data_IF_855761164188
#
_entry.id   IF_855761164188
#
_cell.length_a   1.000
_cell.length_b   1.000
_cell.length_c   1.000
_cell.angle_alpha   90.00
_cell.angle_beta   90.00
_cell.angle_gamma   90.00
#
_symmetry.space_group_name_H-M   'P 1'
#
loop_
_entity.id
_entity.type
_entity.pdbx_description
1 polymer ?
#
# COMPACT_ATOMS: atom_id res chain seq x y z
N UNK A 1 3.52 18.71 -1.78
CA UNK A 1 3.48 17.91 -0.66
C UNK A 1 3.80 15.92 -0.87
N UNK A 2 4.90 15.69 -0.79
CA UNK A 2 5.17 14.25 -1.60
C UNK A 2 4.00 13.17 -0.45
N UNK A 3 3.19 13.04 -1.37
CA UNK A 3 2.50 11.41 -0.54
C UNK A 3 3.40 10.51 0.50
N UNK A 4 3.59 10.55 1.31
CA UNK A 4 4.29 10.07 2.55
C UNK A 4 3.35 8.79 2.49
N UNK A 5 4.50 7.63 2.25
CA UNK A 5 4.42 6.17 2.45
C UNK A 5 3.51 6.12 4.17
N UNK A 6 2.62 4.97 3.74
CA UNK A 6 1.40 5.25 5.47
C UNK A 6 2.34 3.42 5.95
N UNK A 7 2.73 3.74 6.94
CA UNK A 7 3.55 2.95 7.55
C UNK A 7 2.35 2.44 9.18
N UNK A 8 2.17 1.05 9.18
CA UNK A 8 1.57 0.58 10.31
C UNK A 8 2.69 -0.28 10.76
N UNK A 9 2.35 0.29 12.40
CA UNK A 9 3.23 -0.37 13.91
C UNK A 9 2.16 -1.09 14.42
N UNK A 10 2.55 -2.36 14.62
CA UNK A 10 1.73 -3.08 15.85
C UNK A 10 3.01 -4.00 16.59
N UNK A 11 2.77 -2.92 17.86
CA UNK A 11 3.68 -3.36 19.26
C UNK A 11 3.04 -2.88 20.43
N UNK A 12 2.74 -3.70 21.01
CA UNK A 12 2.19 -3.68 22.36
C UNK A 12 3.30 -2.98 23.14
N UNK A 13 4.45 -2.48 23.32
CA UNK A 13 5.30 -1.79 24.17
C UNK A 13 5.42 -0.52 24.02
N UNK A 14 4.66 0.25 24.80
CA UNK A 14 4.19 1.73 24.39
C UNK A 14 5.68 2.32 23.99
N UNK A 15 6.65 2.41 24.83
CA UNK A 15 7.91 3.14 24.49
C UNK A 15 8.51 2.87 23.38
N UNK A 16 8.53 1.10 22.73
CA UNK A 16 9.20 0.85 20.98
C UNK A 16 8.07 1.92 20.41
N UNK A 17 6.47 1.27 20.62
CA UNK A 17 5.79 2.14 19.87
C UNK A 17 6.11 3.70 19.50
N UNK A 18 5.94 4.42 20.56
CA UNK A 18 6.28 5.64 20.62
C UNK A 18 7.05 6.27 20.17
N UNK A 19 8.64 5.16 19.93
CA UNK A 19 9.92 5.99 19.56
C UNK A 19 10.04 5.52 17.97
N UNK A 20 9.17 4.22 17.84
CA UNK A 20 9.25 4.23 16.33
C UNK A 20 8.40 5.55 15.31
N UNK A 21 7.27 5.26 15.91
CA UNK A 21 6.36 6.74 15.35
C UNK A 21 6.55 7.74 15.60
N UNK A 22 7.10 8.56 16.20
CA UNK A 22 8.01 9.54 16.18
C UNK A 22 9.15 9.53 15.19
N UNK A 23 10.09 8.47 15.39
CA UNK A 23 11.70 8.86 14.51
C UNK A 23 10.41 9.38 12.88
N UNK A 24 9.58 7.84 12.55
CA UNK A 24 9.28 7.63 11.40
C UNK A 24 8.36 8.92 10.59
N UNK A 25 7.39 9.91 11.48
CA UNK A 25 7.13 10.81 11.51
C UNK A 25 8.05 12.25 11.05
N UNK A 26 8.89 11.99 12.06
CA UNK A 26 9.95 13.08 11.78
C UNK A 26 10.81 13.11 10.28
N UNK A 27 10.84 11.64 9.67
CA UNK A 27 10.98 11.24 8.45
C UNK A 27 10.51 11.27 7.73
N UNK A 28 9.30 11.93 7.59
CA UNK A 28 8.11 12.05 6.39
C UNK A 28 7.29 11.35 5.88
N UNK A 29 7.31 10.06 6.85
CA UNK A 29 6.37 8.82 6.54
C UNK A 29 4.90 8.97 7.49
N UNK A 30 3.64 9.13 7.24
CA UNK A 30 2.48 8.63 7.74
C UNK A 30 2.48 7.19 8.62
N UNK A 31 1.98 7.25 9.87
CA UNK A 31 2.37 6.45 10.70
C UNK A 31 0.73 5.91 11.56
N UNK A 32 0.46 4.50 11.03
CA UNK A 32 -0.73 4.12 12.12
C UNK A 32 -0.26 3.20 13.43
N UNK A 33 -0.66 3.41 13.96
CA UNK A 33 -0.05 2.62 15.82
C UNK A 33 -1.04 2.05 16.42
N UNK A 34 -1.28 0.22 16.11
CA UNK A 34 -1.59 -0.47 17.20
C UNK A 34 -0.70 -1.48 18.11
N UNK A 35 -1.67 -1.88 19.51
CA UNK A 35 -1.07 -2.32 20.35
C UNK A 35 -1.74 -4.03 20.37
N UNK A 36 -2.45 -4.39 19.44
CA UNK A 36 -2.82 -5.80 19.32
C UNK A 36 -2.75 -6.46 17.86
N UNK A 37 -2.61 -7.83 17.76
CA UNK A 37 -2.37 -8.16 15.91
C UNK A 37 -3.94 -7.86 15.71
N UNK A 38 -4.95 -8.47 16.55
CA UNK A 38 -6.68 -7.81 15.71
C UNK A 38 -7.20 -6.64 15.42
N UNK A 39 -6.40 -5.89 16.08
CA UNK A 39 -6.36 -4.89 15.65
C UNK A 39 -5.31 -4.20 14.39
N UNK A 40 -4.11 -4.91 14.34
CA UNK A 40 -3.75 -4.69 13.15
C UNK A 40 -4.08 -5.63 11.73
N UNK A 41 -4.81 -6.36 11.99
CA UNK A 41 -5.50 -7.52 11.03
C UNK A 41 -6.82 -6.26 10.39
N UNK A 42 -7.67 -5.51 11.32
CA UNK A 42 -8.09 -4.90 10.61
C UNK A 42 -7.41 -3.74 10.07
N UNK A 43 -6.54 -2.96 10.43
CA UNK A 43 -5.80 -1.70 9.66
C UNK A 43 -5.42 -2.20 8.31
N UNK A 44 -4.78 -3.45 8.37
CA UNK A 44 -4.51 -3.71 7.28
C UNK A 44 -5.21 -4.07 6.10
N UNK A 45 -6.59 -4.57 6.22
CA UNK A 45 -7.81 -4.42 5.63
C UNK A 45 -8.56 -3.57 5.15
N UNK A 46 -8.68 -2.03 6.15
CA UNK A 46 -9.16 -1.22 6.02
C UNK A 46 -8.35 0.12 5.43
N UNK A 47 -7.25 0.06 5.50
CA UNK A 47 -5.81 0.85 5.10
C UNK A 47 -5.25 1.11 4.05
N UNK A 48 -5.04 -0.38 4.28
CA UNK A 48 -4.05 -1.22 3.18
C UNK A 48 -2.53 -0.14 3.01
N UNK A 49 -1.93 -0.36 4.39
CA UNK A 49 -0.67 0.67 4.74
C UNK A 49 0.21 0.04 3.28
N UNK A 50 1.26 0.69 3.19
CA UNK A 50 2.47 0.70 2.18
C UNK A 50 3.73 -0.31 2.99
N UNK A 51 3.75 -0.40 4.59
CA UNK A 51 4.44 -1.33 5.20
C UNK A 51 3.98 -1.68 6.46
N UNK A 52 4.65 -2.81 6.77
CA UNK A 52 3.85 -3.47 8.18
C UNK A 52 5.15 -3.48 8.91
N UNK A 53 5.39 -2.56 10.25
CA UNK A 53 5.86 -3.15 11.27
C UNK A 53 5.56 -3.93 12.20
N UNK A 54 5.85 -5.07 12.70
CA UNK A 54 5.54 -6.19 13.25
C UNK A 54 6.08 -6.73 14.31
N UNK A 55 5.57 -6.95 15.59
CA UNK A 55 6.46 -7.75 16.57
C UNK A 55 5.35 -8.56 16.64
N UNK A 56 6.49 -10.64 16.90
CA UNK A 56 5.68 -11.38 17.04
C UNK A 56 5.00 -11.34 18.64
N UNK A 57 5.71 -10.73 19.38
CA UNK A 57 5.24 -10.67 20.95
C UNK A 57 4.19 -10.23 21.32
N UNK A 58 2.87 -10.29 20.30
CA UNK A 58 1.71 -9.48 20.77
C UNK A 58 0.74 -10.37 21.41
N UNK A 59 -0.23 -9.44 22.70
CA UNK A 59 -0.49 -10.00 23.90
C UNK A 59 -1.38 -11.00 23.13
N UNK A 60 -2.45 -10.74 22.29
CA UNK A 60 -3.32 -11.08 21.49
C UNK A 60 -3.51 -12.63 20.66
N UNK A 61 -2.18 -12.56 20.25
CA UNK A 61 -1.84 -13.51 18.87
C UNK A 61 -0.45 -13.54 18.34
N UNK A 62 -0.09 -14.54 18.13
CA UNK A 62 1.19 -14.48 17.95
C UNK A 62 1.68 -13.64 16.17
N UNK A 63 2.71 -13.26 15.92
CA UNK A 63 2.35 -12.53 15.30
C UNK A 63 3.15 -13.46 13.93
N UNK A 64 3.30 -15.03 13.72
CA UNK A 64 3.14 -15.81 12.85
C UNK A 64 2.29 -15.89 12.25
N UNK A 65 1.16 -16.07 13.22
CA UNK A 65 -0.13 -16.21 12.62
C UNK A 65 -1.10 -14.75 11.68
N UNK A 66 -0.16 -13.72 12.26
CA UNK A 66 -0.86 -13.00 11.24
C UNK A 66 0.21 -12.44 9.91
N UNK A 67 1.90 -13.00 9.88
CA UNK A 67 2.33 -13.09 8.63
C UNK A 67 1.58 -13.88 7.90
N UNK A 68 1.09 -15.23 8.24
CA UNK A 68 0.77 -16.43 7.46
C UNK A 68 -0.65 -15.62 6.97
N UNK A 69 -1.40 -15.17 7.79
CA UNK A 69 -2.93 -14.67 7.19
C UNK A 69 -3.29 -13.57 6.15
N UNK A 70 -2.37 -12.48 6.15
CA UNK A 70 -1.47 -11.50 5.71
C UNK A 70 -0.97 -11.78 4.37
N UNK A 71 -0.22 -12.62 4.40
CA UNK A 71 0.52 -13.24 3.15
C UNK A 71 -0.69 -14.24 1.83
N UNK A 72 -1.67 -15.02 2.71
CA UNK A 72 -2.81 -15.14 1.54
C UNK A 72 -2.88 -14.17 0.33
N UNK A 73 -3.18 -13.14 0.92
CA UNK A 73 -3.98 -12.12 0.16
C UNK A 73 -3.32 -11.18 -0.40
N UNK A 74 -2.10 -10.49 0.37
CA UNK A 74 -1.28 -9.14 -0.02
C UNK A 74 -0.16 -9.46 0.36
N UNK A 75 0.91 -8.79 -1.35
CA UNK A 75 2.51 -8.50 -1.26
C UNK A 75 2.89 -7.35 -0.11
N UNK A 76 1.85 -6.81 0.67
CA UNK A 76 2.25 -5.55 1.51
C UNK A 76 3.66 -5.84 2.13
N UNK A 77 4.94 -5.23 2.05
CA UNK A 77 5.54 -5.28 2.89
C UNK A 77 5.77 -5.51 4.31
N UNK A 78 6.19 -6.55 4.88
CA UNK A 78 6.45 -6.89 6.31
C UNK A 78 7.52 -6.81 6.92
N UNK A 79 8.33 -6.00 7.79
CA UNK A 79 9.45 -5.97 8.43
C UNK A 79 8.89 -6.50 9.96
N UNK A 80 9.64 -7.44 10.47
CA UNK A 80 9.36 -8.15 11.76
C UNK A 80 10.51 -7.22 12.95
N UNK A 81 10.20 -6.54 14.04
CA UNK A 81 10.37 -6.19 15.30
C UNK A 81 10.58 -7.11 16.34
N UNK A 82 11.86 -7.78 16.35
CA UNK A 82 10.98 -8.76 17.54
C UNK A 82 12.78 -9.08 19.17
N UNK A 83 12.28 -9.31 19.99
CA UNK A 83 13.08 -9.38 20.72
C UNK A 83 13.82 -10.99 21.00
N UNK A 84 12.69 -12.10 19.62
CA UNK A 84 13.24 -13.57 19.53
C UNK A 84 14.72 -13.02 18.91
N UNK A 85 15.62 -13.81 19.22
CA UNK A 85 16.99 -13.68 18.63
C UNK A 85 17.22 -15.25 18.02
N UNK A 86 16.50 -16.21 18.21
CA UNK A 86 16.94 -17.45 17.86
C UNK A 86 17.11 -17.17 16.06
N UNK A 87 17.98 -18.01 15.87
CA UNK A 87 18.20 -18.30 14.40
C UNK A 87 16.91 -18.93 13.51
N UNK A 88 16.21 -20.06 14.48
CA UNK A 88 15.21 -20.69 14.34
C UNK A 88 14.02 -19.76 14.19
N UNK A 89 13.69 -18.69 14.86
CA UNK A 89 12.74 -17.54 14.43
C UNK A 89 13.07 -17.10 13.76
N UNK A 90 13.78 -16.70 13.28
CA UNK A 90 13.89 -15.84 12.00
C UNK A 90 14.43 -16.55 10.93
N UNK A 91 14.26 -17.50 10.88
CA UNK A 91 13.85 -18.69 9.58
C UNK A 91 12.63 -18.72 9.09
N UNK A 92 12.02 -19.22 10.65
CA UNK A 92 10.79 -19.28 10.29
C UNK A 92 9.60 -18.09 10.06
N UNK A 93 10.02 -17.07 10.36
CA UNK A 93 9.54 -15.75 10.08
C UNK A 93 9.77 -15.23 8.30
N UNK A 94 10.86 -15.61 8.37
CA UNK A 94 11.17 -15.44 6.90
C UNK A 94 10.73 -16.52 5.42
N UNK A 95 10.66 -17.60 6.17
CA UNK A 95 10.09 -19.02 5.41
C UNK A 95 7.83 -18.81 5.38
N UNK A 96 7.85 -17.76 6.13
CA UNK A 96 6.30 -17.25 5.80
C UNK A 96 6.31 -16.04 5.33
N UNK A 97 7.44 -15.33 4.66
CA UNK A 97 7.63 -14.43 3.66
C UNK A 97 7.41 -13.14 3.88
N UNK A 98 8.04 -12.79 5.64
CA UNK A 98 8.55 -11.88 5.71
C UNK A 98 9.56 -11.17 5.00
N UNK A 99 10.05 -10.09 4.41
CA UNK A 99 10.88 -8.77 3.95
C UNK A 99 12.03 -8.94 4.49
N UNK A 100 11.92 -8.67 5.66
CA UNK A 100 12.92 -8.02 7.20
C UNK A 100 12.76 -8.68 8.14
N UNK A 101 14.06 -8.53 8.69
CA UNK A 101 13.86 -9.00 10.79
C UNK A 101 14.83 -7.89 11.03
N UNK A 102 14.37 -7.13 12.49
CA UNK A 102 15.08 -6.42 13.25
C UNK A 102 15.18 -6.97 14.21
N UNK A 103 15.95 -7.20 15.02
CA UNK A 103 15.98 -7.81 16.62
C UNK A 103 16.33 -6.74 17.68
N UNK A 104 15.51 -6.51 18.69
CA UNK A 104 15.43 -5.74 19.39
C UNK A 104 16.46 -5.64 20.52
N UNK A 105 17.66 -5.10 21.01
CA UNK A 105 17.20 -3.48 20.82
C UNK A 105 18.00 -3.28 19.24
N UNK A 106 17.82 -2.16 18.90
CA UNK A 106 17.44 -1.71 17.45
C UNK A 106 18.33 -0.34 17.21
N UNK A 107 18.73 0.53 16.31
CA UNK A 107 19.03 1.49 15.91
C UNK A 107 17.84 2.16 15.29
N UNK A 108 17.82 3.31 15.01
CA UNK A 108 17.10 4.30 13.90
C UNK A 108 17.59 4.45 12.91
N UNK A 109 18.75 4.30 12.60
CA UNK A 109 19.78 4.07 11.18
C UNK A 109 19.04 2.81 10.50
N UNK A 110 19.11 1.80 11.23
CA UNK A 110 19.12 0.46 10.83
C UNK A 110 17.66 0.30 10.58
N UNK A 111 16.92 0.94 11.45
CA UNK A 111 14.88 0.39 11.23
C UNK A 111 14.92 1.63 9.67
N UNK A 112 15.44 3.18 10.12
CA UNK A 112 15.55 3.65 8.21
C UNK A 112 15.35 3.04 7.42
N UNK A 113 16.87 2.20 7.44
CA UNK A 113 17.41 1.94 6.22
C UNK A 113 16.52 0.16 5.83
N UNK A 114 16.07 -0.48 6.92
CA UNK A 114 15.50 -1.68 6.40
C UNK A 114 14.37 -0.98 5.50
N UNK A 115 13.50 -0.30 6.14
CA UNK A 115 12.21 0.58 5.63
C UNK A 115 12.01 0.73 4.28
N UNK A 116 13.31 1.72 3.89
CA UNK A 116 13.84 2.49 2.71
C UNK A 116 13.76 1.02 1.37
N UNK A 117 14.84 -0.11 1.72
CA UNK A 117 15.23 -1.32 1.22
C UNK A 117 13.84 -1.98 1.42
N UNK A 118 12.80 -2.16 1.83
CA UNK A 118 11.46 -3.11 1.19
C UNK A 118 10.44 -2.19 0.93
N UNK A 119 10.48 -0.89 1.14
CA UNK A 119 9.49 -0.20 0.06
C UNK A 119 10.39 0.35 -1.28
N UNK A 120 11.57 -0.04 -1.41
CA UNK A 120 12.31 0.23 -2.99
C UNK A 120 11.80 -1.12 -3.32
N UNK A 121 11.74 -2.40 -2.90
CA UNK A 121 11.67 -3.66 -3.82
C UNK A 121 10.34 -4.07 -3.79
N UNK A 122 9.35 -3.87 -2.86
CA UNK A 122 8.04 -3.60 -2.90
C UNK A 122 7.63 -2.63 -4.35
N UNK A 123 7.90 -1.76 -4.52
CA UNK A 123 8.05 -1.21 -5.93
C UNK A 123 8.35 -1.53 -6.99
N UNK A 124 9.72 -2.52 -6.94
CA UNK A 124 10.35 -2.70 -7.77
C UNK A 124 9.67 -4.51 -8.47
N UNK A 125 9.24 -4.96 -7.44
CA UNK A 125 8.36 -6.15 -7.94
C UNK A 125 6.81 -6.00 -8.08
N UNK A 126 6.19 -4.87 -8.09
CA UNK A 126 5.43 -3.88 -8.52
C UNK A 126 5.62 -4.14 -9.83
N UNK A 127 6.75 -3.42 -10.54
CA UNK A 127 7.38 -2.97 -11.55
C UNK A 127 8.26 -4.34 -12.42
N UNK A 128 7.97 -5.70 -12.59
CA UNK A 128 8.35 -6.73 -13.86
C UNK A 128 8.10 -6.12 -15.20
N UNK A 129 7.96 -5.36 -15.52
CA UNK A 129 8.02 -4.53 -17.09
C UNK A 129 8.71 -3.24 -17.12
N UNK A 130 9.66 -3.31 -18.00
CA UNK A 130 10.27 -2.30 -17.68
C UNK A 130 9.24 -0.66 -18.22
N UNK A 131 8.14 -0.64 -18.50
CA UNK A 131 7.10 -0.36 -18.53
C UNK A 131 6.45 1.26 -17.48
N UNK A 132 7.22 0.19 -16.02
CA UNK A 132 6.70 1.15 -14.70
C UNK A 132 7.36 2.03 -14.16
N UNK A 133 8.74 2.22 -14.88
CA UNK A 133 9.67 3.44 -14.61
C UNK A 133 9.28 4.39 -15.16
N UNK A 134 8.79 4.87 -16.12
CA UNK A 134 8.03 6.16 -16.45
C UNK A 134 6.41 6.66 -15.74
N UNK A 135 6.20 8.07 -16.36
CA UNK A 135 5.00 8.24 -15.83
C UNK A 135 4.41 7.78 -16.46
N UNK A 136 2.68 7.55 -16.26
CA UNK A 136 1.87 7.64 -16.72
C UNK A 136 1.06 8.31 -17.45
N UNK A 137 0.93 8.89 -18.62
CA UNK A 137 0.18 10.09 -18.86
C UNK A 137 -0.99 10.20 -19.82
N UNK A 138 -2.35 10.98 -19.59
CA UNK A 138 -2.98 11.15 -20.73
C UNK A 138 -3.69 12.33 -20.46
N UNK A 139 -3.79 13.32 -21.60
CA UNK A 139 -4.61 14.62 -21.42
C UNK A 139 -4.19 15.71 -20.17
N UNK A 140 -2.96 15.48 -20.39
CA UNK A 140 -2.88 16.76 -18.93
C UNK A 140 -2.43 15.48 -17.19
N UNK A 141 -3.52 14.63 -17.38
CA UNK A 141 -3.13 13.44 -16.08
C UNK A 141 -2.18 12.74 -16.32
N UNK A 142 -1.01 13.31 -15.34
CA UNK A 142 0.25 12.32 -14.95
C UNK A 142 0.23 11.90 -13.50
N UNK A 143 0.70 10.35 -14.15
CA UNK A 143 0.77 9.85 -12.66
C UNK A 143 2.58 9.23 -12.68
N UNK A 144 3.29 10.18 -11.52
CA UNK A 144 4.35 9.72 -11.43
C UNK A 144 4.64 8.68 -10.20
N UNK A 145 4.78 6.92 -10.87
CA UNK A 145 4.47 6.07 -9.96
C UNK A 145 5.81 5.84 -8.81
N UNK A 146 7.15 6.77 -9.37
CA UNK A 146 8.45 7.16 -8.09
C UNK A 146 8.20 7.50 -6.97
N UNK A 147 7.36 9.33 -7.27
CA UNK A 147 6.93 10.25 -6.43
C UNK A 147 5.51 9.91 -5.71
N UNK A 148 4.66 8.80 -6.30
CA UNK A 148 3.43 8.72 -5.82
C UNK A 148 2.33 9.58 -5.79
N UNK A 149 2.58 10.57 -6.79
CA UNK A 149 2.14 11.75 -6.82
C UNK A 149 1.65 12.38 -8.45
N UNK A 150 0.22 12.06 -8.23
CA UNK A 150 -0.56 12.89 -9.39
C UNK A 150 -1.08 13.99 -9.35
N UNK A 151 -0.61 14.63 -11.02
CA UNK A 151 -0.83 15.71 -10.79
C UNK A 151 -2.26 15.77 -12.68
N UNK A 152 -2.71 16.92 -12.26
CA UNK A 152 -3.58 17.15 -13.75
C UNK A 152 -3.18 19.00 -14.12
N UNK A 153 -3.07 19.09 -15.56
CA UNK A 153 -2.32 20.12 -15.80
C UNK A 153 -1.49 20.76 -14.78
N UNK A 154 -0.61 20.49 -14.50
CA UNK A 154 0.57 20.78 -13.37
C UNK A 154 0.06 21.24 -12.11
N UNK A 155 -0.80 21.03 -11.94
CA UNK A 155 -1.38 21.03 -10.45
C UNK A 155 -1.46 19.65 -9.60
N UNK A 156 -0.97 19.23 -8.48
CA UNK A 156 -0.92 18.45 -7.78
C UNK A 156 -2.43 17.92 -7.03
N UNK A 157 -3.05 17.09 -7.72
CA UNK A 157 -3.83 16.01 -7.24
C UNK A 157 -3.90 15.22 -5.59
N UNK A 158 -4.26 15.61 -4.41
CA UNK A 158 -3.90 14.57 -3.18
C UNK A 158 -5.28 13.56 -3.38
N UNK A 159 -4.69 12.20 -3.00
CA UNK A 159 -4.77 10.94 -3.22
C UNK A 159 -4.84 10.31 -1.94
N UNK A 160 -6.19 9.75 -1.35
CA UNK A 160 -5.47 8.88 -0.30
C UNK A 160 -4.90 7.79 -0.28
N UNK A 161 -4.65 7.12 0.34
CA UNK A 161 -3.69 5.85 0.11
C UNK A 161 -4.49 4.45 -0.72
N UNK A 162 -5.37 4.27 -0.50
CA UNK A 162 -6.39 3.90 -1.22
C UNK A 162 -6.61 3.80 -2.71
N UNK A 163 -7.15 5.21 -2.10
CA UNK A 163 -7.28 6.00 -3.71
C UNK A 163 -6.34 5.82 -4.64
N UNK A 164 -4.99 6.37 -4.25
CA UNK A 164 -3.82 5.93 -5.29
C UNK A 164 -3.66 4.55 -5.18
N UNK A 165 -3.52 4.19 -4.48
CA UNK A 165 -3.21 2.31 -5.05
C UNK A 165 -5.26 1.85 -6.22
N UNK A 166 -5.78 2.18 -6.17
CA UNK A 166 -6.95 2.19 -7.64
C UNK A 166 -6.61 2.69 -8.64
N UNK A 167 -6.13 4.06 -8.92
CA UNK A 167 -5.33 4.87 -9.66
C UNK A 167 -4.08 4.24 -9.95
N UNK A 168 -3.35 4.04 -9.48
CA UNK A 168 -2.27 3.19 -10.10
C UNK A 168 -2.42 1.79 -10.80
N UNK A 169 -3.12 1.13 -9.65
CA UNK A 169 -3.68 -0.02 -10.18
C UNK A 169 -4.41 -0.26 -11.79
N UNK A 170 -4.95 0.81 -12.10
CA UNK A 170 -5.57 1.12 -13.55
C UNK A 170 -4.68 1.82 -14.58
N UNK A 171 -3.98 3.05 -14.05
CA UNK A 171 -3.06 3.61 -14.85
C UNK A 171 -2.06 2.25 -15.76
N UNK A 172 -1.58 1.70 -14.71
CA UNK A 172 -0.81 0.11 -15.38
C UNK A 172 -1.61 -0.74 -15.77
N UNK A 173 -2.35 -0.46 -16.30
CA UNK A 173 -3.33 -1.48 -17.03
C UNK A 173 -4.23 -0.50 -17.79
N UNK A 174 -3.57 0.82 -18.67
CA UNK A 174 -4.18 1.85 -19.22
C UNK A 174 -4.75 1.34 -20.40
N UNK A 175 -6.40 1.59 -20.87
CA UNK A 175 -6.37 0.91 -22.38
C UNK A 175 -7.72 -0.33 -21.89
N UNK A 176 -7.28 -0.63 -20.78
CA UNK A 176 -7.74 -2.04 -20.40
C UNK A 176 -9.33 -2.20 -19.32
N UNK A 177 -9.89 -2.64 -19.62
CA UNK A 177 -11.13 -2.87 -18.62
C UNK A 177 -10.82 -3.87 -17.55
N UNK A 178 -10.30 -3.50 -16.43
CA UNK A 178 -10.31 -4.04 -15.20
C UNK A 178 -11.79 -4.32 -14.23
N UNK A 179 -12.15 -5.82 -14.16
CA UNK A 179 -13.24 -5.94 -13.39
C UNK A 179 -13.18 -5.52 -12.54
N UNK A 180 -14.39 -5.27 -11.69
CA UNK A 180 -14.35 -5.44 -10.07
C UNK A 180 -13.82 -6.12 -9.23
N UNK A 181 -14.10 -7.35 -9.50
CA UNK A 181 -13.15 -8.23 -8.83
C UNK A 181 -11.76 -8.46 -8.92
N UNK A 182 -11.38 -8.04 -10.00
CA UNK A 182 -9.83 -7.55 -10.07
C UNK A 182 -9.08 -6.20 -9.25
N UNK A 183 -9.89 -5.63 -9.30
CA UNK A 183 -9.42 -4.07 -8.64
C UNK A 183 -9.61 -4.25 -7.20
N UNK A 184 -11.23 -5.01 -7.40
CA UNK A 184 -10.91 -5.17 -5.57
C UNK A 184 -9.85 -6.12 -5.15
N UNK A 185 -9.60 -7.10 -5.59
CA UNK A 185 -8.84 -8.15 -5.42
C UNK A 185 -7.08 -7.77 -5.02
N UNK A 186 -6.77 -6.77 -6.19
CA UNK A 186 -5.45 -6.22 -6.23
C UNK A 186 -5.03 -4.63 -5.06
N UNK A 187 -6.22 -4.30 -4.54
CA UNK A 187 -6.31 -3.18 -3.63
C UNK A 187 -6.75 -3.48 -2.14
N UNK A 188 -7.07 -4.33 -2.24
CA UNK A 188 -8.24 -5.02 -0.70
C UNK A 188 -7.89 -6.85 -0.59
N UNK A 189 -7.49 -7.01 -1.56
CA UNK A 189 -7.05 -8.27 -1.48
C UNK A 189 -8.37 -9.75 -1.76
N UNK A 190 -7.82 -10.79 -2.03
CA UNK A 190 -8.96 -11.94 -2.86
C UNK A 190 -9.96 -11.87 -1.64
N UNK A 191 -10.05 -12.06 -0.44
CA UNK A 191 -11.08 -12.15 0.71
C UNK A 191 -12.04 -11.30 0.85
N UNK A 192 -11.72 -10.24 0.02
CA UNK A 192 -12.87 -9.04 0.21
C UNK A 192 -14.47 -9.40 -0.15
N UNK A 193 -15.50 -9.40 0.97
CA UNK A 193 -16.82 -9.25 0.37
C UNK A 193 -17.10 -8.97 -0.82
N UNK A 194 -17.99 -9.73 -1.89
CA UNK A 194 -18.42 -9.99 -3.41
C UNK A 194 -19.20 -8.03 -3.39
N UNK A 195 -18.91 -7.39 -1.94
CA UNK A 195 -19.88 -6.12 -2.22
C UNK A 195 -18.81 -4.49 -2.66
N UNK A 196 -19.11 -4.38 -3.94
CA UNK A 196 -18.47 -3.11 -4.88
C UNK A 196 -18.73 -1.76 -4.21
N UNK A 197 -19.25 -2.06 -2.95
CA UNK A 197 -19.67 -0.42 -2.65
C UNK A 197 -18.37 0.21 -2.04
N UNK A 198 -17.64 -0.44 -1.42
CA UNK A 198 -16.64 0.42 -1.23
C UNK A 198 -15.40 0.71 -2.11
N UNK A 199 -15.40 0.39 -3.37
CA UNK A 199 -14.91 0.74 -4.42
C UNK A 199 -15.45 1.76 -5.31
N UNK A 200 -17.07 1.76 -5.06
CA UNK A 200 -17.79 2.82 -5.63
C UNK A 200 -17.37 3.85 -5.24
N UNK A 201 -17.73 3.87 -3.53
CA UNK A 201 -17.27 5.41 -3.32
C UNK A 201 -16.29 5.77 -3.19
N UNK A 202 -15.05 4.92 -3.69
CA UNK A 202 -12.91 5.76 -3.76
C UNK A 202 -13.37 6.15 -5.30
N UNK A 203 -14.18 5.18 -6.21
CA UNK A 203 -14.18 5.57 -7.45
C UNK A 203 -14.98 6.92 -7.60
N UNK A 204 -15.95 6.98 -6.91
CA UNK A 204 -17.29 8.68 -6.87
C UNK A 204 -15.79 9.45 -6.37
N UNK A 205 -14.80 9.26 -5.55
CA UNK A 205 -13.86 10.24 -4.55
C UNK A 205 -13.27 10.61 -5.74
N UNK A 206 -12.45 9.43 -6.24
CA UNK A 206 -11.38 10.25 -7.22
C UNK A 206 -11.61 10.92 -8.56
N UNK A 207 -12.59 10.36 -9.27
CA UNK A 207 -13.64 11.39 -10.63
C UNK A 207 -13.97 12.71 -9.63
N UNK A 208 -14.29 13.15 -8.28
CA UNK A 208 -14.56 14.75 -7.77
C UNK A 208 -12.89 15.15 -7.77
N UNK A 209 -12.41 14.75 -8.06
CA UNK A 209 -10.62 15.42 -7.68
C UNK A 209 -9.98 15.06 -9.67
N UNK A 210 -10.02 14.36 -9.91
CA UNK A 210 -9.75 14.68 -11.40
C UNK A 210 -10.13 14.79 -12.82
N UNK A 211 -11.96 14.88 -12.39
CA UNK A 211 -12.52 15.06 -13.58
C UNK A 211 -13.26 16.49 -13.77
N UNK A 212 -13.28 17.16 -14.47
CA UNK A 212 -14.40 18.46 -14.38
C UNK A 212 -15.85 18.31 -14.55
N UNK A 213 -16.24 17.23 -14.91
CA UNK A 213 -17.61 16.58 -14.58
C UNK A 213 -17.31 15.20 -14.34
N UNK A 214 -18.10 14.72 -13.31
CA UNK A 214 -17.55 13.30 -12.59
C UNK A 214 -18.87 12.54 -13.28
N UNK A 215 -19.97 13.06 -14.14
CA UNK A 215 -20.88 12.29 -14.50
C UNK A 215 -20.72 12.31 -16.17
N UNK A 216 -19.25 12.67 -17.44
CA UNK A 216 -19.06 12.85 -18.29
C UNK A 216 -17.28 12.81 -18.27
N UNK A 217 -16.89 11.50 -17.70
CA UNK A 217 -15.65 11.50 -17.40
C UNK A 217 -14.66 11.31 -18.37
N UNK A 218 -13.52 11.59 -18.39
CA UNK A 218 -12.51 11.77 -19.72
C UNK A 218 -11.09 10.90 -18.84
N UNK A 219 -10.92 10.69 -18.10
CA UNK A 219 -10.03 10.21 -17.53
C UNK A 219 -10.34 8.43 -16.99
N UNK A 220 -11.23 8.32 -16.14
CA UNK A 220 -11.87 7.28 -15.23
C UNK A 220 -12.91 6.49 -16.12
N UNK A 221 -13.27 5.69 -16.65
CA UNK A 221 -14.53 5.23 -17.08
C UNK A 221 -15.38 3.97 -16.90
N UNK A 222 -16.78 4.05 -16.51
CA UNK A 222 -17.07 2.64 -16.07
C UNK A 222 -17.84 1.75 -17.11
N UNK A 223 -17.56 0.62 -17.18
CA UNK A 223 -17.86 -0.45 -18.29
C UNK A 223 -19.01 -1.19 -17.52
N UNK A 224 -20.58 -0.84 -17.60
CA UNK A 224 -21.60 -1.10 -16.68
C UNK A 224 -21.40 -2.78 -16.63
N UNK A 225 -21.46 -3.11 -15.75
CA UNK A 225 -21.63 -4.74 -15.27
C UNK A 225 -20.35 -5.21 -14.85
N UNK A 226 -19.25 -4.53 -15.52
CA UNK A 226 -17.81 -5.09 -15.80
C UNK A 226 -17.08 -4.87 -14.99
N UNK A 227 -16.88 -3.53 -14.87
CA UNK A 227 -15.79 -2.72 -14.04
C UNK A 227 -15.39 -1.52 -14.39
N UNK A 228 -13.96 -1.10 -14.04
CA UNK A 228 -13.67 0.24 -14.92
C UNK A 228 -12.16 0.15 -15.48
N UNK A 229 -11.84 1.59 -16.24
CA UNK A 229 -10.86 1.63 -17.48
C UNK A 229 -10.33 2.70 -17.14
N UNK A 230 -9.17 2.77 -17.40
CA UNK A 230 -8.58 4.12 -17.47
C UNK A 230 -8.13 4.44 -18.66
N UNK A 231 -8.15 5.82 -19.29
CA UNK A 231 -7.91 6.24 -20.37
C UNK A 231 -6.21 5.71 -20.80
N UNK A 232 -6.45 5.69 -21.86
CA UNK A 232 -4.80 4.96 -22.62
C UNK A 232 -3.54 5.76 -22.32
N UNK A 233 -2.55 5.33 -22.23
CA UNK A 233 -1.36 6.28 -21.58
C UNK A 233 -0.63 6.75 -23.50
N UNK A 234 -0.67 7.74 -23.18
CA UNK A 234 0.36 8.93 -24.34
C UNK A 234 1.44 8.41 -25.31
N UNK A 235 2.33 7.25 -23.99
CA UNK A 235 3.26 6.71 -24.13
C UNK A 235 3.14 5.45 -24.62
N UNK A 236 2.23 5.13 -24.87
CA UNK A 236 2.19 3.49 -25.62
C UNK A 236 1.12 3.82 -26.99
N UNK A 237 1.75 4.79 -27.76
CA UNK A 237 0.88 5.16 -29.17
C UNK A 237 2.11 5.10 -30.21
#
# INVERSE_FOLDING_TARGET
>A
MNDSYSILIIEDEKNILDFMSRTLKANGYKTTTVTSGKAGLSIINSQCPDLILLDLGLPDMDGNDIIASVREWTSCPIIVISARTGEHDKVAALDLGVDDYITKPFGTSELLARIRTSLRHSNRMASNSPLYIRPYKCQGLILDFEKRMLTLDGEEIHLTPVEYKIVAYLARNSGKVMTYASVMANVWGPFTDNNNRILRVNMANIRRKIERNPSQPQFLFTEVGVGYRMCEDENEV
#
